data_IF_448182222894
#
_entry.id   IF_448182222894
#
_cell.length_a   1.000
_cell.length_b   1.000
_cell.length_c   1.000
_cell.angle_alpha   90.00
_cell.angle_beta   90.00
_cell.angle_gamma   90.00
#
_symmetry.space_group_name_H-M   'P 1'
#
loop_
_entity.id
_entity.type
_entity.pdbx_description
1 polymer ?
#
# COMPACT_ATOMS: atom_id res chain seq x y z
N UNK A 1 26.09 13.62 -0.46
CA UNK A 1 25.00 12.44 -0.57
C UNK A 1 23.38 12.46 -0.44
N UNK A 2 24.06 13.02 1.16
CA UNK A 2 21.90 12.66 1.74
C UNK A 2 21.04 13.69 0.98
N UNK A 3 21.71 15.03 0.40
CA UNK A 3 20.49 15.98 -0.36
C UNK A 3 20.15 15.06 -1.49
N UNK A 4 21.15 14.61 -2.49
CA UNK A 4 20.40 14.38 -3.90
C UNK A 4 19.56 12.57 -3.50
N UNK A 5 19.41 11.96 -2.81
CA UNK A 5 19.15 10.77 -1.95
C UNK A 5 17.71 11.82 -1.78
N UNK A 6 17.61 12.82 -1.13
CA UNK A 6 16.18 13.33 -0.45
C UNK A 6 15.52 14.26 -1.81
N UNK A 7 16.01 14.41 -2.88
CA UNK A 7 15.37 15.11 -3.90
C UNK A 7 15.17 13.87 -4.85
N UNK A 8 15.57 13.15 -5.00
CA UNK A 8 15.06 11.45 -5.86
C UNK A 8 14.01 10.79 -4.87
N UNK A 9 13.73 10.83 -3.63
CA UNK A 9 12.56 10.67 -2.52
C UNK A 9 11.47 11.55 -3.07
N UNK A 10 11.52 12.79 -3.04
CA UNK A 10 10.80 14.14 -3.15
C UNK A 10 9.76 13.64 -5.02
N UNK A 11 10.81 13.19 -5.82
CA UNK A 11 10.36 13.09 -7.36
C UNK A 11 9.90 12.37 -7.67
N UNK A 12 10.50 11.00 -7.17
CA UNK A 12 9.58 9.46 -7.02
C UNK A 12 7.95 9.64 -6.53
N UNK A 13 7.97 10.36 -4.92
CA UNK A 13 6.98 10.53 -4.42
C UNK A 13 5.72 11.42 -5.65
N UNK A 14 6.28 12.45 -5.41
CA UNK A 14 5.31 13.15 -6.81
C UNK A 14 4.54 12.52 -7.83
N UNK A 15 5.71 11.67 -8.63
CA UNK A 15 5.47 10.86 -9.80
C UNK A 15 4.36 9.66 -9.28
N UNK A 16 4.62 9.01 -8.13
CA UNK A 16 3.46 8.38 -7.99
C UNK A 16 2.33 8.85 -7.52
N UNK A 17 2.00 10.30 -6.91
CA UNK A 17 1.13 11.01 -6.28
C UNK A 17 0.17 10.94 -8.04
N UNK A 18 0.79 11.44 -9.06
CA UNK A 18 0.32 12.33 -10.35
C UNK A 18 0.02 10.65 -11.19
N UNK A 19 1.15 9.55 -10.88
CA UNK A 19 0.70 8.36 -11.61
C UNK A 19 -0.59 7.77 -11.40
N UNK A 20 -0.70 7.80 -9.52
CA UNK A 20 -1.53 7.23 -9.05
C UNK A 20 -2.93 7.58 -9.05
N UNK A 21 -2.79 8.85 -9.14
CA UNK A 21 -3.91 9.81 -9.03
C UNK A 21 -4.83 9.35 -11.17
N UNK A 22 -3.81 9.84 -11.84
CA UNK A 22 -4.34 9.14 -13.15
C UNK A 22 -4.49 7.79 -12.97
N UNK A 23 -4.08 7.02 -12.57
CA UNK A 23 -4.75 5.49 -12.81
C UNK A 23 -6.25 5.40 -11.86
N UNK A 24 -6.06 6.34 -11.07
CA UNK A 24 -7.62 6.12 -10.37
C UNK A 24 -8.35 6.44 -11.22
N UNK A 25 -8.35 7.71 -12.13
CA UNK A 25 -9.08 8.75 -12.96
C UNK A 25 -9.45 7.95 -13.82
N UNK A 26 -8.63 6.77 -14.96
CA UNK A 26 -8.93 6.22 -16.03
C UNK A 26 -9.95 5.01 -15.58
N UNK A 27 -9.34 4.55 -14.29
CA UNK A 27 -10.37 3.33 -13.73
C UNK A 27 -11.90 3.56 -13.71
N UNK A 28 -11.86 4.69 -13.10
CA UNK A 28 -13.13 5.68 -12.71
C UNK A 28 -14.11 5.42 -14.25
N UNK A 29 -13.46 6.27 -15.17
CA UNK A 29 -13.72 6.65 -16.29
C UNK A 29 -14.01 5.26 -17.45
N UNK A 30 -13.35 4.33 -17.28
CA UNK A 30 -13.34 3.51 -18.07
C UNK A 30 -14.28 2.17 -17.57
N UNK A 31 -14.26 2.17 -15.95
CA UNK A 31 -15.18 0.95 -15.59
C UNK A 31 -16.20 1.20 -14.57
N UNK A 32 -15.81 2.13 -13.71
CA UNK A 32 -16.67 2.40 -12.41
C UNK A 32 -18.32 3.40 -13.12
N UNK A 33 -17.92 4.55 -14.00
CA UNK A 33 -19.06 5.31 -14.52
C UNK A 33 -20.16 4.50 -15.31
N UNK A 34 -19.40 4.11 -16.03
CA UNK A 34 -19.85 3.60 -17.16
C UNK A 34 -21.25 2.59 -17.13
N UNK A 35 -20.44 1.27 -15.98
CA UNK A 35 -21.13 0.77 -15.25
C UNK A 35 -22.43 1.00 -13.95
N UNK A 36 -22.16 1.88 -13.79
CA UNK A 36 -23.31 2.67 -12.93
C UNK A 36 -22.74 2.09 -11.64
N UNK A 37 -21.45 1.67 -11.33
CA UNK A 37 -21.15 0.82 -9.91
C UNK A 37 -21.05 2.25 -8.58
N UNK A 38 -21.47 1.30 -7.85
CA UNK A 38 -21.75 2.22 -6.37
C UNK A 38 -20.51 1.81 -5.54
N UNK A 39 -19.62 2.79 -4.85
CA UNK A 39 -18.71 2.68 -3.78
C UNK A 39 -19.04 2.72 -2.74
N UNK A 40 -17.93 2.91 -1.72
CA UNK A 40 -17.93 3.53 -0.63
C UNK A 40 -17.27 4.84 -0.60
N UNK A 41 -16.74 5.14 0.31
CA UNK A 41 -16.15 6.87 0.40
C UNK A 41 -17.05 7.68 0.24
N UNK A 42 -16.19 9.10 0.51
CA UNK A 42 -16.96 10.29 0.44
C UNK A 42 -18.63 10.83 -0.20
N UNK A 43 -18.29 10.39 -1.64
CA UNK A 43 -19.53 10.28 -1.97
C UNK A 43 -20.63 9.43 -2.25
N UNK A 44 -20.15 8.60 -1.60
CA UNK A 44 -21.73 7.56 -0.97
C UNK A 44 -22.32 7.82 -0.20
N UNK A 45 -21.35 8.17 0.99
CA UNK A 45 -21.80 9.05 2.18
C UNK A 45 -23.07 10.26 1.97
N UNK A 46 -22.12 11.30 0.96
CA UNK A 46 -23.09 12.71 0.32
C UNK A 46 -24.12 12.12 -0.52
N UNK A 47 -23.90 10.94 -0.96
CA UNK A 47 -25.74 10.57 -1.90
C UNK A 47 -26.65 10.19 -0.96
N UNK A 48 -26.28 9.16 0.43
CA UNK A 48 -27.10 9.03 1.38
C UNK A 48 -27.17 10.00 2.34
N UNK A 49 -26.72 11.30 2.34
CA UNK A 49 -26.93 12.13 2.88
C UNK A 49 -27.98 13.47 2.76
N UNK A 50 -28.12 13.20 0.80
CA UNK A 50 -28.48 14.01 -0.04
C UNK A 50 -29.87 13.69 0.16
N UNK A 51 -30.41 12.70 0.47
CA UNK A 51 -31.13 11.08 -0.17
C UNK A 51 -31.89 11.59 1.58
N UNK A 52 -31.43 11.74 2.76
CA UNK A 52 -32.37 11.83 4.00
C UNK A 52 -32.76 13.19 4.36
N UNK A 53 -31.63 14.22 3.97
CA UNK A 53 -31.76 15.57 4.25
C UNK A 53 -32.44 16.42 2.89
N UNK A 54 -32.18 16.23 1.93
CA UNK A 54 -32.72 16.89 0.48
C UNK A 54 -31.73 17.91 0.54
N UNK A 55 -30.60 17.74 1.35
CA UNK A 55 -29.64 19.05 0.83
C UNK A 55 -28.89 19.09 -0.54
N UNK A 56 -27.88 19.60 -0.96
CA UNK A 56 -27.00 19.67 -1.91
C UNK A 56 -25.58 18.50 -1.57
N UNK A 57 -25.42 17.74 -2.64
CA UNK A 57 -24.55 16.32 -2.39
C UNK A 57 -23.50 16.85 -2.68
N UNK A 58 -23.05 17.85 -3.71
CA UNK A 58 -22.00 18.74 -3.60
C UNK A 58 -21.71 19.66 -2.72
N UNK A 59 -22.23 20.23 -1.79
CA UNK A 59 -22.05 20.96 -0.75
C UNK A 59 -21.61 20.23 0.46
N UNK A 60 -22.29 19.05 0.88
CA UNK A 60 -21.88 18.21 1.83
C UNK A 60 -20.77 17.58 1.43
N UNK A 61 -20.49 17.11 0.47
CA UNK A 61 -19.54 16.25 -0.01
C UNK A 61 -17.83 17.58 -0.22
N UNK A 62 -18.15 19.14 -0.46
CA UNK A 62 -16.99 19.79 -0.06
C UNK A 62 -17.14 20.34 1.26
N UNK A 63 -17.70 20.41 2.07
CA UNK A 63 -17.53 20.59 3.45
C UNK A 63 -16.60 19.43 4.17
N UNK A 64 -17.45 18.16 3.93
CA UNK A 64 -16.80 16.86 4.17
C UNK A 64 -15.24 16.67 4.22
N UNK A 65 -15.09 16.79 2.54
CA UNK A 65 -13.47 16.76 2.45
C UNK A 65 -12.59 17.84 2.47
N UNK A 66 -13.32 19.12 2.66
CA UNK A 66 -12.67 19.91 3.28
C UNK A 66 -12.16 19.59 4.77
N UNK A 67 -13.24 19.44 5.70
CA UNK A 67 -12.90 18.66 7.22
C UNK A 67 -11.83 17.64 7.22
N UNK A 68 -12.18 16.53 6.38
CA UNK A 68 -11.21 15.33 6.49
C UNK A 68 -9.92 15.66 6.05
N UNK A 69 -9.91 16.99 4.93
CA UNK A 69 -8.06 17.55 5.11
C UNK A 69 -7.56 18.33 6.24
N UNK A 70 -8.41 19.33 6.73
CA UNK A 70 -8.12 19.97 8.14
C UNK A 70 -7.54 19.27 9.12
N UNK A 71 -8.33 17.96 9.06
CA UNK A 71 -8.09 16.81 10.39
C UNK A 71 -7.09 15.70 10.43
N UNK A 72 -6.83 15.72 8.86
CA UNK A 72 -5.30 15.10 8.14
C UNK A 72 -4.23 16.01 8.28
N UNK A 73 -4.19 17.25 8.21
CA UNK A 73 -3.51 18.31 8.22
C UNK A 73 -3.25 18.14 10.00
N UNK A 74 -3.85 18.30 10.84
CA UNK A 74 -3.56 18.68 12.17
C UNK A 74 -3.01 17.05 12.34
N UNK A 75 -3.67 15.84 12.42
CA UNK A 75 -2.69 14.42 12.69
C UNK A 75 -1.59 14.14 11.91
N UNK A 76 -2.10 14.12 10.54
CA UNK A 76 -0.74 13.69 9.90
C UNK A 76 0.47 14.52 9.23
N UNK A 77 0.21 15.84 9.75
CA UNK A 77 0.72 16.50 9.60
C UNK A 77 0.76 17.38 7.86
N UNK A 78 1.72 19.06 7.80
CA UNK A 78 1.89 19.68 6.93
C UNK A 78 2.18 18.58 5.37
N UNK A 79 2.93 17.98 4.95
CA UNK A 79 3.11 17.31 4.36
C UNK A 79 2.16 16.32 3.69
N UNK A 80 1.50 15.56 4.24
CA UNK A 80 0.63 14.65 4.21
C UNK A 80 -0.46 15.58 3.75
N UNK A 81 -1.44 17.00 4.36
CA UNK A 81 -2.42 17.78 3.88
C UNK A 81 -1.71 18.72 2.48
N UNK A 82 -0.72 18.84 2.36
CA UNK A 82 0.06 19.52 1.02
C UNK A 82 -0.56 18.23 -0.39
N UNK A 83 0.39 17.49 0.07
CA UNK A 83 0.34 16.34 -1.01
C UNK A 83 -1.29 15.66 -1.31
N UNK A 84 -1.86 15.90 -0.62
CA UNK A 84 -3.61 14.93 -0.37
C UNK A 84 -4.35 16.23 -1.23
N UNK A 85 -3.99 18.20 -1.04
CA UNK A 85 -4.49 19.06 -1.67
C UNK A 85 -3.98 18.86 -3.01
N UNK A 86 -2.85 18.25 -3.38
CA UNK A 86 -2.34 18.17 -4.99
C UNK A 86 -3.37 17.45 -5.31
N UNK A 87 -3.42 16.16 -4.69
CA UNK A 87 -4.80 14.84 -5.31
C UNK A 87 -5.86 14.96 -5.21
N UNK A 88 -6.64 16.00 -4.79
CA UNK A 88 -8.00 16.36 -4.83
C UNK A 88 -7.77 17.37 -5.98
N UNK A 89 -6.88 17.99 -6.43
CA UNK A 89 -6.90 18.99 -7.63
C UNK A 89 -6.98 17.40 -8.95
N UNK A 90 -5.48 17.16 -8.89
CA UNK A 90 -5.26 15.77 -9.74
C UNK A 90 -6.18 15.11 -9.97
N UNK A 91 -6.72 14.38 -9.21
CA UNK A 91 -8.18 13.80 -9.60
C UNK A 91 -9.03 13.82 -10.23
N UNK A 92 -9.45 15.12 -10.19
CA UNK A 92 -10.81 15.53 -11.12
C UNK A 92 -10.51 15.56 -12.59
N UNK A 93 -9.45 16.26 -12.48
CA UNK A 93 -8.78 17.02 -14.04
C UNK A 93 -8.15 16.10 -14.55
N UNK A 94 -7.82 14.70 -14.01
CA UNK A 94 -7.78 13.94 -15.14
C UNK A 94 -8.69 12.76 -15.41
N UNK A 95 -10.30 12.53 -14.64
CA UNK A 95 -11.12 12.41 -14.89
C UNK A 95 -11.96 13.05 -15.99
N UNK A 96 -12.30 14.50 -16.07
CA UNK A 96 -12.33 15.21 -17.11
C UNK A 96 -11.35 14.80 -18.31
N UNK A 97 -10.20 14.88 -18.05
CA UNK A 97 -9.61 14.56 -19.16
C UNK A 97 -9.83 12.88 -20.10
N UNK A 98 -10.02 12.22 -18.82
CA UNK A 98 -10.08 11.44 -20.19
C UNK A 98 -11.73 11.02 -20.56
N UNK A 99 -12.72 11.84 -19.53
CA UNK A 99 -13.93 11.30 -20.00
C UNK A 99 -13.67 12.36 -21.49
N UNK A 100 -13.20 13.27 -21.36
CA UNK A 100 -13.19 13.57 -22.74
C UNK A 100 -12.29 13.12 -24.14
N UNK A 101 -11.83 12.22 -23.36
CA UNK A 101 -10.50 11.55 -24.40
C UNK A 101 -11.05 10.13 -25.01
N UNK A 102 -12.13 9.79 -24.37
CA UNK A 102 -12.99 8.20 -24.12
C UNK A 102 -14.11 8.41 -24.85
N UNK A 103 -14.92 9.88 -25.19
CA UNK A 103 -15.37 10.22 -25.72
C UNK A 103 -16.74 9.70 -25.77
N UNK A 104 -17.01 8.83 -24.76
CA UNK A 104 -18.24 7.92 -24.10
C UNK A 104 -18.43 6.56 -24.66
N UNK A 105 -16.80 6.41 -25.41
CA UNK A 105 -16.59 4.81 -25.63
C UNK A 105 -16.65 3.88 -24.19
N UNK A 106 -17.62 2.88 -24.03
CA UNK A 106 -17.41 2.19 -23.28
C UNK A 106 -16.69 0.80 -23.55
N UNK A 107 -15.52 0.40 -22.64
CA UNK A 107 -14.61 -0.71 -23.08
C UNK A 107 -15.14 -1.99 -23.04
N UNK A 108 -16.25 -2.14 -22.08
CA UNK A 108 -17.23 -3.85 -22.04
C UNK A 108 -18.35 -2.65 -21.21
N UNK A 109 -19.47 -4.04 -21.78
CA UNK A 109 -20.72 -3.70 -20.76
C UNK A 109 -20.72 -4.42 -19.92
N UNK A 110 -20.07 -5.45 -19.80
CA UNK A 110 -20.34 -6.56 -18.34
C UNK A 110 -20.03 -6.32 -17.11
N UNK A 111 -21.15 -5.85 -16.49
CA UNK A 111 -20.52 -5.11 -15.13
C UNK A 111 -19.61 -6.04 -14.15
N UNK A 112 -19.05 -7.30 -14.45
CA UNK A 112 -18.80 -7.79 -13.62
C UNK A 112 -17.77 -7.94 -14.33
N UNK A 113 -16.62 -7.57 -15.33
CA UNK A 113 -15.85 -7.21 -15.89
C UNK A 113 -15.25 -6.10 -15.23
N UNK A 114 -16.26 -5.11 -15.21
CA UNK A 114 -16.03 -3.49 -15.30
C UNK A 114 -15.72 -3.66 -13.27
N UNK A 115 -16.42 -4.19 -12.54
CA UNK A 115 -16.25 -4.64 -11.63
C UNK A 115 -14.72 -4.69 -10.56
N UNK A 116 -14.11 -6.11 -11.46
CA UNK A 116 -13.27 -6.58 -10.71
C UNK A 116 -11.75 -5.54 -11.67
N UNK A 117 -12.19 -4.61 -13.19
CA UNK A 117 -10.82 -3.68 -13.32
C UNK A 117 -10.93 -2.78 -12.78
N UNK A 118 -12.00 -2.05 -12.25
CA UNK A 118 -12.63 -0.90 -11.22
C UNK A 118 -11.52 -1.01 -9.65
N UNK A 119 -11.94 -2.65 -9.18
CA UNK A 119 -11.31 -2.82 -8.04
C UNK A 119 -10.09 -3.09 -8.15
N UNK A 120 -9.10 -3.18 -9.19
CA UNK A 120 -7.90 -3.63 -9.61
C UNK A 120 -7.04 -2.26 -9.60
N UNK A 121 -7.63 -1.20 -10.79
CA UNK A 121 -7.06 0.08 -10.94
C UNK A 121 -6.88 0.78 -9.76
N UNK A 122 -8.37 0.93 -8.83
CA UNK A 122 -8.61 2.00 -7.88
C UNK A 122 -7.55 1.05 -6.96
N UNK A 123 -7.53 -0.53 -6.36
CA UNK A 123 -6.69 -0.64 -5.48
C UNK A 123 -5.05 -0.60 -5.83
N UNK A 124 -4.52 -0.45 -6.74
CA UNK A 124 -2.76 -0.04 -7.46
C UNK A 124 -2.88 1.30 -6.97
N UNK A 125 -3.60 2.48 -7.68
CA UNK A 125 -4.18 3.67 -7.50
C UNK A 125 -3.82 4.34 -5.85
N UNK A 126 -4.84 3.53 -5.36
CA UNK A 126 -4.95 4.02 -3.59
C UNK A 126 -3.53 3.92 -2.98
N UNK A 127 -3.34 2.60 -3.47
CA UNK A 127 -1.91 2.28 -2.63
C UNK A 127 -0.44 2.68 -3.34
N UNK A 128 -0.48 3.56 -4.37
CA UNK A 128 0.41 3.95 -4.65
C UNK A 128 0.91 5.49 -4.03
N UNK A 129 -0.75 6.15 -4.41
CA UNK A 129 -0.90 7.41 -3.50
C UNK A 129 -0.74 7.27 -1.79
N UNK A 130 -1.29 6.30 -1.21
CA UNK A 130 -1.04 6.51 0.19
C UNK A 130 0.74 6.36 0.38
N UNK A 131 0.65 5.08 0.28
CA UNK A 131 2.69 5.34 0.00
C UNK A 131 3.65 6.16 -0.23
N UNK A 132 2.95 7.35 -0.88
CA UNK A 132 3.57 8.38 -1.55
C UNK A 132 3.34 9.46 0.12
N UNK A 133 2.62 9.20 0.79
CA UNK A 133 2.06 9.77 1.74
C UNK A 133 1.11 10.68 1.71
N UNK A 134 0.31 10.56 0.70
CA UNK A 134 -0.83 11.43 0.48
C UNK A 134 -2.01 10.64 0.29
N UNK A 135 -3.06 10.93 0.07
CA UNK A 135 -4.69 10.57 -0.20
C UNK A 135 -5.10 10.98 -1.30
N UNK A 136 -6.45 10.34 -1.79
CA UNK A 136 -6.76 10.86 -2.73
C UNK A 136 -7.77 12.00 -2.68
N UNK A 137 -8.06 12.06 -0.92
CA UNK A 137 -9.63 12.41 -0.65
C UNK A 137 -10.35 11.92 0.68
N UNK A 138 -11.01 12.72 1.33
CA UNK A 138 -12.06 12.38 2.20
C UNK A 138 -12.24 11.14 2.57
N UNK A 139 -12.95 10.14 2.59
CA UNK A 139 -13.05 9.38 3.80
C UNK A 139 -11.60 8.26 3.42
N UNK A 140 -11.04 8.52 2.94
CA UNK A 140 -9.82 7.84 2.87
C UNK A 140 -8.55 8.15 4.00
N UNK A 141 -9.08 8.96 4.53
CA UNK A 141 -8.14 9.86 5.31
C UNK A 141 -8.48 9.33 7.09
N UNK A 142 -9.99 9.38 7.86
CA UNK A 142 -10.01 8.39 8.69
C UNK A 142 -9.25 7.55 8.96
N UNK A 143 -9.14 5.94 7.78
CA UNK A 143 -8.19 4.61 8.21
C UNK A 143 -6.95 5.43 8.53
N UNK A 144 -6.18 6.82 7.66
CA UNK A 144 -5.22 6.71 8.30
C UNK A 144 -4.33 7.62 9.29
N UNK A 145 -5.52 7.98 10.07
CA UNK A 145 -5.73 8.49 11.11
C UNK A 145 -5.55 7.52 12.43
N UNK A 146 -6.61 6.43 12.05
CA UNK A 146 -6.83 5.41 12.64
C UNK A 146 -5.19 4.48 12.83
N UNK A 147 -4.87 4.17 11.79
CA UNK A 147 -3.73 3.84 11.75
C UNK A 147 -2.13 4.04 12.62
N UNK A 148 -2.63 5.46 12.29
CA UNK A 148 -1.89 6.37 13.18
C UNK A 148 -1.56 6.52 14.78
N UNK A 149 -2.93 6.38 15.41
CA UNK A 149 -3.46 6.27 16.71
C UNK A 149 -3.46 4.69 16.97
N UNK A 150 -3.84 4.16 16.02
CA UNK A 150 -4.35 2.37 16.52
C UNK A 150 -3.92 1.18 16.20
N UNK A 151 -2.47 1.96 15.34
CA UNK A 151 -1.94 0.95 13.94
C UNK A 151 -2.55 -0.04 13.56
N UNK A 152 -4.25 0.23 13.45
CA UNK A 152 -5.13 -0.43 12.92
C UNK A 152 -4.50 -0.97 11.13
N UNK A 153 -4.67 -1.61 10.61
CA UNK A 153 -3.88 -1.67 8.70
C UNK A 153 -5.05 -0.87 8.29
N UNK A 154 -4.53 0.13 7.27
CA UNK A 154 -5.22 1.03 6.46
C UNK A 154 -6.42 0.44 6.09
N UNK A 155 -5.85 -0.78 5.00
CA UNK A 155 -6.76 -1.45 4.09
C UNK A 155 -7.96 -2.55 4.46
N UNK A 156 -8.01 -3.05 6.18
CA UNK A 156 -8.83 -3.02 6.57
C UNK A 156 -9.56 -2.25 7.39
N UNK A 157 -9.40 -1.33 7.63
CA UNK A 157 -10.68 -0.33 7.78
C UNK A 157 -10.63 0.41 7.15
N UNK A 158 -10.34 0.66 5.47
CA UNK A 158 -10.91 1.16 4.87
C UNK A 158 -11.94 0.53 4.20
N UNK A 159 -11.72 -1.19 4.12
CA UNK A 159 -12.78 -1.64 3.72
C UNK A 159 -13.72 -1.66 4.38
N UNK A 160 -13.74 -1.44 5.82
CA UNK A 160 -14.77 -1.74 6.96
C UNK A 160 -16.19 0.12 6.71
N UNK A 161 -15.67 0.93 6.49
CA UNK A 161 -16.11 1.96 5.94
C UNK A 161 -16.64 1.91 4.91
N UNK A 162 -15.99 1.49 4.08
CA UNK A 162 -16.60 1.45 2.71
C UNK A 162 -17.63 0.35 2.29
N UNK A 163 -17.76 -0.96 3.14
CA UNK A 163 -19.04 -1.30 3.61
C UNK A 163 -19.90 -1.26 4.22
N UNK A 164 -20.15 -0.40 5.25
CA UNK A 164 -20.91 0.30 6.17
C UNK A 164 -21.52 1.56 5.21
N UNK A 165 -20.57 2.39 4.31
CA UNK A 165 -21.47 2.72 3.81
C UNK A 165 -22.21 2.31 2.70
N UNK A 166 -21.68 1.37 1.95
CA UNK A 166 -22.31 0.52 1.35
C UNK A 166 -23.87 -0.21 1.49
N UNK A 167 -23.85 -0.63 3.00
CA UNK A 167 -25.21 -1.39 3.69
C UNK A 167 -26.06 0.05 3.66
N UNK A 168 -25.81 1.19 4.12
CA UNK A 168 -26.40 2.44 3.77
C UNK A 168 -27.10 2.98 2.78
N UNK A 169 -26.44 2.63 1.84
CA UNK A 169 -26.57 2.96 0.21
C UNK A 169 -27.89 1.73 -0.09
N UNK A 170 -27.80 1.03 0.28
CA UNK A 170 -28.37 -0.59 0.33
C UNK A 170 -29.73 -0.24 0.52
N UNK A 171 -30.39 0.36 1.21
CA UNK A 171 -31.83 1.18 1.77
C UNK A 171 -32.37 2.10 0.23
N UNK A 172 -31.72 2.25 -1.01
CA UNK A 172 -31.86 3.49 -1.80
C UNK A 172 -31.53 2.78 -3.21
N UNK A 173 -30.41 1.92 -2.53
CA UNK A 173 -30.06 1.29 -4.20
C UNK A 173 -30.68 -0.42 -4.87
N UNK A 174 -30.07 -0.35 -5.93
CA UNK A 174 -30.98 -2.03 -6.10
C UNK A 174 -29.57 -3.34 -5.65
N UNK A 175 -30.27 -4.07 -5.30
CA UNK A 175 -29.97 -5.62 -4.42
C UNK A 175 -28.17 -5.87 -5.28
N UNK A 176 -28.29 -5.65 -6.76
CA UNK A 176 -27.21 -6.16 -7.66
C UNK A 176 -26.23 -4.91 -7.53
N UNK A 177 -26.59 -3.38 -7.09
CA UNK A 177 -25.67 -3.03 -7.53
C UNK A 177 -24.81 -3.14 -6.35
N UNK A 178 -25.36 -3.09 -4.89
CA UNK A 178 -24.65 -3.85 -3.53
C UNK A 178 -23.90 -4.41 -3.76
N UNK A 179 -24.35 -5.76 -3.98
CA UNK A 179 -23.11 -6.83 -4.56
C UNK A 179 -22.23 -6.53 -5.26
N UNK A 180 -22.35 -5.73 -6.11
CA UNK A 180 -21.46 -5.87 -6.48
C UNK A 180 -20.11 -4.85 -6.19
N UNK A 181 -21.09 -3.93 -5.50
CA UNK A 181 -20.26 -2.78 -4.99
C UNK A 181 -19.28 -3.24 -3.58
N UNK A 182 -19.68 -4.27 -3.00
CA UNK A 182 -18.93 -5.24 -2.55
C UNK A 182 -17.96 -5.87 -3.05
N UNK A 183 -18.14 -6.68 -3.90
CA UNK A 183 -17.04 -7.49 -4.69
C UNK A 183 -15.96 -6.52 -4.86
N UNK A 184 -15.96 -5.03 -5.83
CA UNK A 184 -15.17 -3.94 -5.97
C UNK A 184 -14.44 -3.92 -5.06
N UNK A 185 -15.51 -3.38 -3.41
CA UNK A 185 -14.46 -2.89 -2.64
C UNK A 185 -13.49 -4.08 -2.09
N UNK A 186 -13.79 -5.11 -2.16
CA UNK A 186 -13.30 -6.81 -1.58
C UNK A 186 -11.80 -6.26 -2.87
N UNK A 187 -12.09 -6.32 -3.49
CA UNK A 187 -10.69 -6.74 -5.13
C UNK A 187 -9.98 -5.24 -4.72
N UNK A 188 -10.26 -3.89 -4.61
CA UNK A 188 -9.88 -2.66 -4.76
C UNK A 188 -8.67 -2.66 -2.90
N UNK A 189 -9.27 -3.58 -1.81
CA UNK A 189 -8.63 -3.75 -0.63
C UNK A 189 -7.65 -4.56 -0.93
N UNK A 190 -7.81 -5.46 -1.22
CA UNK A 190 -6.93 -6.56 -1.62
C UNK A 190 -5.95 -6.70 -2.25
N UNK A 191 -6.06 -6.13 -3.91
CA UNK A 191 -4.97 -5.00 -4.18
C UNK A 191 -4.35 -4.22 -3.63
N UNK A 192 -4.81 -2.73 -2.76
CA UNK A 192 -4.29 -2.10 -1.95
C UNK A 192 -3.11 -2.55 -1.07
N UNK A 193 -3.78 -3.72 -0.69
CA UNK A 193 -3.28 -3.90 0.63
C UNK A 193 -1.34 -4.35 0.20
N UNK A 194 -2.19 -5.46 -1.10
CA UNK A 194 -0.31 -6.27 -1.73
C UNK A 194 1.01 -4.46 -2.28
N UNK A 195 0.12 -3.71 -2.73
CA UNK A 195 0.52 -2.57 -2.92
C UNK A 195 0.97 -1.84 -1.38
N UNK A 196 0.72 -1.88 -0.67
CA UNK A 196 0.90 -1.16 0.44
C UNK A 196 1.93 -1.60 1.28
N UNK A 197 2.30 -3.19 0.87
CA UNK A 197 3.50 -4.31 1.29
C UNK A 197 4.41 -4.31 1.02
N UNK A 198 4.11 -3.14 -0.88
CA UNK A 198 5.47 -4.12 -1.63
C UNK A 198 6.89 -2.66 -0.96
N UNK A 199 7.46 -4.09 -0.89
CA UNK A 199 8.92 -3.04 -0.66
C UNK A 199 9.40 -2.95 1.01
N UNK A 200 8.31 -3.17 1.94
CA UNK A 200 8.75 -3.57 2.96
C UNK A 200 8.54 -4.86 3.29
N UNK A 201 8.75 -5.94 2.79
CA UNK A 201 9.28 -7.18 3.21
C UNK A 201 10.54 -7.10 3.05
N UNK A 202 11.09 -8.19 4.35
CA UNK A 202 12.19 -8.56 4.53
C UNK A 202 12.41 -10.09 4.64
N UNK A 203 13.63 -10.45 4.29
CA UNK A 203 13.84 -11.56 4.58
C UNK A 203 15.06 -11.98 5.32
N UNK A 204 14.53 -13.15 6.34
CA UNK A 204 15.25 -13.83 7.61
C UNK A 204 15.90 -14.78 6.26
N UNK A 205 17.05 -14.98 6.69
CA UNK A 205 18.30 -15.76 6.34
C UNK A 205 19.26 -16.74 7.32
N UNK A 206 18.42 -18.05 7.41
CA UNK A 206 19.61 -19.33 8.04
C UNK A 206 20.07 -19.50 7.22
N UNK A 207 21.91 -19.49 7.69
CA UNK A 207 22.63 -20.75 6.99
C UNK A 207 23.38 -21.27 7.68
N UNK A 208 23.53 -22.80 7.48
CA UNK A 208 24.16 -23.86 8.43
C UNK A 208 25.45 -24.22 7.18
N UNK A 209 26.49 -24.07 7.93
CA UNK A 209 27.83 -24.12 7.10
C UNK A 209 28.57 -24.40 8.24
N UNK A 210 29.83 -25.46 7.55
CA UNK A 210 31.07 -25.40 8.25
C UNK A 210 32.15 -24.51 8.28
N UNK A 211 31.70 -23.39 6.96
CA UNK A 211 32.38 -22.57 7.25
C UNK A 211 32.19 -21.14 7.43
N UNK A 212 30.83 -21.47 9.03
CA UNK A 212 30.54 -20.27 9.26
C UNK A 212 30.82 -18.83 9.60
N UNK A 213 31.94 -18.93 10.23
CA UNK A 213 33.14 -17.82 10.47
C UNK A 213 33.45 -16.61 9.45
N UNK A 214 34.02 -17.20 8.09
CA UNK A 214 34.01 -17.09 6.71
C UNK A 214 33.17 -16.04 6.27
N UNK A 215 31.51 -16.77 6.38
CA UNK A 215 30.50 -16.48 5.56
C UNK A 215 29.98 -15.45 6.44
N UNK A 216 29.96 -15.39 7.97
CA UNK A 216 29.58 -14.22 8.91
C UNK A 216 30.39 -13.14 8.45
N UNK A 217 31.99 -13.25 8.38
CA UNK A 217 32.94 -12.02 7.80
C UNK A 217 32.79 -11.25 6.96
N UNK A 218 32.07 -11.84 5.41
CA UNK A 218 31.61 -11.39 4.36
C UNK A 218 30.76 -10.97 4.28
N UNK A 219 29.23 -11.79 4.86
CA UNK A 219 28.15 -10.96 5.27
C UNK A 219 28.32 -9.19 5.26
N UNK A 220 28.95 -9.46 6.81
CA UNK A 220 29.55 -7.78 7.72
C UNK A 220 30.02 -7.14 6.51
N UNK A 221 31.22 -7.24 5.83
CA UNK A 221 31.70 -6.48 4.73
C UNK A 221 31.12 -6.53 3.91
N UNK A 222 30.34 -7.13 2.79
CA UNK A 222 29.86 -6.79 1.48
C UNK A 222 28.61 -6.54 1.75
N UNK A 223 27.72 -6.94 2.71
CA UNK A 223 25.95 -6.98 2.48
C UNK A 223 25.47 -5.86 3.49
N UNK A 224 26.70 -5.59 4.40
CA UNK A 224 26.72 -4.70 5.57
C UNK A 224 25.74 -5.20 6.49
N UNK A 225 24.91 -6.09 6.43
CA UNK A 225 23.94 -6.07 7.71
C UNK A 225 24.26 -7.19 8.45
N UNK A 226 23.49 -7.02 9.80
CA UNK A 226 23.57 -7.67 11.18
C UNK A 226 23.62 -8.87 10.85
N UNK A 227 24.14 -10.25 11.29
CA UNK A 227 24.61 -11.31 11.79
C UNK A 227 24.30 -11.97 13.09
N UNK A 228 23.23 -12.73 13.44
CA UNK A 228 23.72 -13.56 15.18
C UNK A 228 23.92 -14.90 15.08
N UNK A 229 24.81 -15.69 15.80
CA UNK A 229 25.12 -17.08 15.56
C UNK A 229 24.36 -17.73 16.70
N UNK A 230 23.83 -18.49 16.23
CA UNK A 230 22.83 -19.73 17.43
C UNK A 230 23.89 -20.64 17.48
N UNK A 231 24.14 -21.21 18.31
CA UNK A 231 24.64 -22.23 18.71
C UNK A 231 23.59 -23.41 18.79
N UNK A 232 24.21 -24.38 18.15
CA UNK A 232 23.16 -25.91 17.97
C UNK A 232 24.25 -26.89 17.80
N UNK A 233 23.04 -27.92 17.74
CA UNK A 233 23.69 -29.77 17.33
C UNK A 233 23.09 -30.09 16.25
N UNK A 234 23.83 -30.87 15.96
CA UNK A 234 23.16 -31.39 14.66
C UNK A 234 22.43 -32.73 14.61
N UNK A 235 21.21 -32.77 14.40
CA UNK A 235 20.36 -33.84 15.13
C UNK A 235 20.69 -35.56 14.96
N UNK A 236 21.21 -35.36 13.46
CA UNK A 236 21.96 -36.88 13.14
C UNK A 236 22.92 -36.95 13.93
N UNK A 237 24.04 -36.11 14.04
CA UNK A 237 25.46 -36.50 14.09
C UNK A 237 25.84 -36.08 15.31
N UNK A 238 24.96 -35.33 16.18
CA UNK A 238 25.24 -34.54 17.23
C UNK A 238 26.49 -33.89 17.59
N UNK A 239 27.03 -33.22 16.61
CA UNK A 239 28.18 -32.47 16.03
C UNK A 239 27.68 -30.59 16.26
N UNK A 240 28.44 -29.91 17.00
CA UNK A 240 28.42 -28.85 17.75
C UNK A 240 28.35 -27.98 16.14
N UNK A 241 27.36 -27.37 16.11
CA UNK A 241 26.94 -26.21 14.87
C UNK A 241 26.26 -25.12 14.98
N UNK A 242 26.92 -24.29 14.05
CA UNK A 242 26.41 -22.36 14.07
C UNK A 242 25.60 -22.42 12.93
N UNK A 243 24.44 -22.23 13.02
CA UNK A 243 23.42 -21.05 12.11
C UNK A 243 23.69 -19.47 12.38
N UNK A 244 24.02 -18.79 11.00
CA UNK A 244 23.82 -17.61 10.66
C UNK A 244 22.55 -17.70 10.76
N UNK A 245 22.08 -15.86 11.38
CA UNK A 245 20.96 -15.70 11.12
C UNK A 245 21.13 -14.22 10.38
N UNK A 246 20.65 -13.99 9.66
CA UNK A 246 20.25 -12.64 9.04
C UNK A 246 19.04 -11.92 8.61
N UNK A 247 18.91 -10.84 8.73
CA UNK A 247 18.04 -10.21 8.06
C UNK A 247 17.76 -9.17 7.50
N UNK A 248 17.93 -9.38 6.00
CA UNK A 248 18.41 -8.58 4.69
C UNK A 248 16.80 -7.67 3.97
N UNK A 249 17.22 -6.97 3.15
CA UNK A 249 16.15 -6.70 1.77
C UNK A 249 15.96 -7.86 0.66
N UNK A 250 14.64 -8.06 0.48
CA UNK A 250 14.47 -8.83 -1.23
C UNK A 250 15.34 -8.75 -2.27
N UNK A 251 16.36 -7.29 -2.16
CA UNK A 251 16.57 -6.78 -3.24
C UNK A 251 18.39 -7.57 -3.10
N UNK A 252 18.67 -7.69 -2.18
CA UNK A 252 20.09 -8.30 -1.41
C UNK A 252 20.27 -9.62 -1.49
N UNK A 253 18.94 -10.28 -1.39
CA UNK A 253 18.94 -12.22 -1.14
C UNK A 253 19.65 -12.92 -2.42
N UNK A 254 19.75 -12.31 -3.69
CA UNK A 254 20.19 -12.85 -4.91
C UNK A 254 22.04 -12.78 -4.91
N UNK A 255 22.64 -11.60 -3.76
CA UNK A 255 23.81 -10.87 -4.11
C UNK A 255 24.35 -12.13 -2.80
N UNK A 256 23.17 -12.28 -1.57
CA UNK A 256 24.11 -12.68 -0.40
C UNK A 256 24.21 -14.53 -0.98
N UNK A 257 23.38 -14.75 -1.45
CA UNK A 257 23.03 -16.64 -2.02
C UNK A 257 24.28 -16.32 -2.88
N UNK A 258 24.42 -15.44 -3.94
CA UNK A 258 25.80 -15.83 -4.59
C UNK A 258 27.23 -15.93 -3.39
N UNK A 259 27.09 -14.70 -2.34
CA UNK A 259 28.41 -14.48 -1.67
C UNK A 259 28.80 -16.47 -0.77
N UNK A 260 27.27 -16.62 -0.27
CA UNK A 260 27.02 -17.99 0.49
C UNK A 260 27.98 -18.87 -0.22
N UNK A 261 27.36 -19.16 -1.47
CA UNK A 261 27.94 -20.57 -2.22
C UNK A 261 29.66 -20.06 -2.79
N UNK A 262 29.57 -19.09 -2.83
CA UNK A 262 31.13 -18.81 -3.37
C UNK A 262 32.14 -19.49 -2.07
N UNK A 263 31.61 -19.37 -0.98
CA UNK A 263 32.43 -19.70 0.28
C UNK A 263 32.12 -21.03 0.33
N UNK A 264 31.11 -21.54 0.82
CA UNK A 264 30.82 -22.58 0.62
C UNK A 264 29.42 -23.37 -0.37
N UNK A 265 29.67 -24.37 -1.13
CA UNK A 265 28.62 -24.91 -2.31
C UNK A 265 27.92 -25.83 -1.55
N UNK A 266 28.29 -26.33 -0.18
CA UNK A 266 27.41 -27.22 0.51
C UNK A 266 26.46 -26.60 1.16
N UNK A 267 26.80 -25.63 2.08
CA UNK A 267 26.13 -24.46 2.70
C UNK A 267 24.36 -24.84 2.50
N UNK A 268 23.71 -25.00 4.02
CA UNK A 268 21.88 -25.32 3.98
C UNK A 268 21.56 -24.20 4.00
N UNK A 269 20.67 -23.54 3.10
CA UNK A 269 20.29 -21.89 3.30
C UNK A 269 18.69 -22.14 3.00
N UNK A 270 18.21 -21.61 4.50
CA UNK A 270 16.97 -21.06 4.76
C UNK A 270 16.38 -19.92 4.50
N UNK A 271 15.50 -19.79 3.29
CA UNK A 271 15.05 -18.12 3.38
C UNK A 271 13.17 -18.13 3.42
N UNK A 272 13.10 -16.72 4.75
CA UNK A 272 12.05 -17.50 5.19
C UNK A 272 11.45 -15.47 5.50
N UNK A 273 10.24 -15.33 4.46
CA UNK A 273 9.47 -14.07 4.39
C UNK A 273 9.42 -13.47 6.13
N UNK A 274 9.81 -12.48 6.34
CA UNK A 274 9.17 -11.56 7.40
C UNK A 274 8.39 -10.27 6.91
N UNK A 275 7.18 -10.82 8.38
CA UNK A 275 6.46 -9.80 7.75
C UNK A 275 6.68 -8.01 8.80
N UNK A 276 7.16 -8.37 9.71
CA UNK A 276 7.45 -6.83 10.37
C UNK A 276 9.43 -7.33 10.62
N UNK A 277 9.59 -6.25 11.18
CA UNK A 277 11.25 -5.99 11.53
C UNK A 277 10.91 -5.06 12.01
N UNK A 278 11.35 -4.68 13.49
CA UNK A 278 11.62 -3.53 14.40
C UNK A 278 13.22 -3.88 15.06
N UNK A 279 14.05 -2.62 14.76
CA UNK A 279 14.98 -2.36 15.48
C UNK A 279 16.23 -1.69 14.91
N UNK A 280 17.65 -2.11 15.08
CA UNK A 280 18.52 -0.93 14.75
C UNK A 280 18.97 -1.76 13.10
N UNK A 281 18.85 -0.60 12.41
CA UNK A 281 19.35 -0.90 10.96
C UNK A 281 17.91 -1.75 9.79
N UNK A 282 16.77 -1.15 11.11
CA UNK A 282 15.71 -1.32 10.32
C UNK A 282 14.95 0.02 10.64
N UNK A 283 14.10 -0.09 11.83
CA UNK A 283 13.30 0.82 12.00
C UNK A 283 14.15 2.04 12.78
N UNK A 284 15.70 1.91 13.00
CA UNK A 284 16.34 3.08 13.89
C UNK A 284 17.23 2.68 13.18
N UNK A 285 18.06 4.44 12.96
CA UNK A 285 19.39 4.39 12.01
C UNK A 285 20.55 3.75 12.73
N UNK A 286 21.45 2.95 11.69
CA UNK A 286 22.65 1.88 12.50
C UNK A 286 23.42 3.09 13.38
N UNK A 287 23.46 2.80 14.46
CA UNK A 287 24.84 3.15 15.49
C UNK A 287 25.74 1.58 15.89
N UNK A 288 26.93 1.70 14.95
CA UNK A 288 27.80 1.09 15.60
C UNK A 288 28.33 1.48 16.96
N UNK A 289 28.24 0.71 17.86
CA UNK A 289 29.59 1.23 18.89
C UNK A 289 30.64 0.34 18.86
#
# INVERSE_FOLDING_TARGET
>A
MKSTRRWQQLLLNSLAIILGNALYSLAVALFLEPAGLITGGATGIALAFGRLTGLSVSGFLFLFNMSMLVWGWVVLGKKFALNTLASSVLSPAFLELFERLLDGRVLTEDIFLCTIFSGLGIGVALGMVIRAGASTGGMDIPPLVLQKWFRWPVSITMMLFDIAILLVQAAFSQPEQVLYGIVLVITHTIVMDKMLMLGDSRTEVMIISTRSDEIRAAILAEIDRGVTVLHGEGGYTGEPSEVLLSVISNRELPRLEKLVHSIDPACFLIVSRVTEVSGRGFSMEKEYQ
#
